data_IF_924010060806
#
_entry.id   IF_924010060806
#
_cell.length_a   1.000
_cell.length_b   1.000
_cell.length_c   1.000
_cell.angle_alpha   90.00
_cell.angle_beta   90.00
_cell.angle_gamma   90.00
#
_symmetry.space_group_name_H-M   'P 1'
#
loop_
_entity.id
_entity.type
_entity.pdbx_description
1 polymer ?
#
# COMPACT_ATOMS: atom_id res chain seq x y z
N UNK A 1 7.36 -5.61 24.08
CA UNK A 1 6.66 -5.38 23.25
C UNK A 1 5.22 -5.13 24.05
N UNK A 2 4.93 -4.15 23.83
CA UNK A 2 3.38 -3.82 24.53
C UNK A 2 2.35 -4.28 23.63
N UNK A 3 1.55 -4.66 24.54
CA UNK A 3 -0.11 -5.30 23.83
C UNK A 3 -0.19 -4.55 22.61
N UNK A 4 -0.72 -3.75 22.46
CA UNK A 4 -0.88 -3.11 21.29
C UNK A 4 0.02 -3.03 19.85
N UNK A 5 1.86 -2.49 20.24
CA UNK A 5 2.38 -2.88 19.50
C UNK A 5 1.97 -4.13 18.87
N UNK A 6 2.25 -5.16 19.54
CA UNK A 6 2.35 -6.95 19.22
C UNK A 6 1.09 -7.14 18.26
N UNK A 7 -0.07 -6.47 18.47
CA UNK A 7 -1.37 -6.97 18.06
C UNK A 7 -1.29 -6.13 16.11
N UNK A 8 -1.03 -5.05 16.36
CA UNK A 8 -0.73 -3.94 15.49
C UNK A 8 0.75 -4.72 14.37
N UNK A 9 1.93 -5.32 14.26
CA UNK A 9 2.64 -6.34 14.12
C UNK A 9 1.86 -7.31 13.46
N UNK A 10 1.29 -8.12 14.60
CA UNK A 10 0.63 -9.54 13.75
C UNK A 10 -0.39 -9.35 12.93
N UNK A 11 -1.38 -8.14 13.06
CA UNK A 11 -2.31 -8.07 11.70
C UNK A 11 -2.02 -7.68 10.52
N UNK A 12 -1.02 -7.12 10.67
CA UNK A 12 0.09 -6.09 9.40
C UNK A 12 0.88 -7.31 9.02
N UNK A 13 1.19 -8.05 9.45
CA UNK A 13 2.16 -9.43 9.20
C UNK A 13 0.92 -10.10 8.61
N UNK A 14 -0.27 -10.54 8.57
CA UNK A 14 -1.56 -11.16 7.82
C UNK A 14 -1.63 -10.23 6.86
N UNK A 15 -1.71 -8.99 6.76
CA UNK A 15 -2.07 -8.10 5.51
C UNK A 15 -1.26 -7.97 4.55
N UNK A 16 0.12 -7.92 5.37
CA UNK A 16 1.60 -7.97 4.09
C UNK A 16 1.89 -9.17 3.64
N UNK A 17 1.13 -10.19 3.74
CA UNK A 17 1.16 -11.56 3.82
C UNK A 17 -0.27 -11.50 2.31
N UNK A 18 -1.28 -11.51 2.67
CA UNK A 18 -2.33 -11.45 1.48
C UNK A 18 -1.71 -10.48 -0.06
N UNK A 19 -0.76 -9.28 0.62
CA UNK A 19 -0.48 -8.61 -0.54
C UNK A 19 1.16 -9.37 -1.29
N UNK A 20 1.34 -10.02 -0.60
CA UNK A 20 2.37 -11.16 -0.98
C UNK A 20 2.02 -11.92 -2.09
N UNK A 21 1.16 -12.53 -1.23
CA UNK A 21 0.17 -13.23 -2.30
C UNK A 21 -0.24 -12.76 -3.35
N UNK A 22 -0.54 -11.65 -3.46
CA UNK A 22 -1.22 -10.82 -4.64
C UNK A 22 0.03 -10.10 -5.47
N UNK A 23 0.99 -9.86 -5.00
CA UNK A 23 2.19 -9.56 -5.63
C UNK A 23 2.70 -10.99 -6.38
N UNK A 24 2.39 -12.11 -5.66
CA UNK A 24 2.99 -13.51 -6.57
C UNK A 24 1.93 -13.51 -7.48
N UNK A 25 0.68 -13.12 -7.51
CA UNK A 25 0.07 -13.29 -8.26
C UNK A 25 0.06 -12.64 -9.37
N UNK A 26 0.28 -11.47 -9.43
CA UNK A 26 0.44 -10.10 -10.74
C UNK A 26 2.03 -10.29 -11.26
N UNK A 27 2.72 -11.03 -10.71
CA UNK A 27 4.41 -11.39 -11.39
C UNK A 27 3.96 -12.79 -12.37
N UNK A 28 3.27 -13.46 -12.04
CA UNK A 28 3.49 -15.26 -12.57
C UNK A 28 2.12 -14.92 -13.66
N UNK A 29 0.97 -14.54 -13.39
CA UNK A 29 -0.35 -14.58 -14.13
C UNK A 29 -0.81 -13.30 -14.57
N UNK A 30 -0.39 -11.96 -13.96
CA UNK A 30 -1.24 -10.91 -14.12
C UNK A 30 -0.48 -10.06 -15.29
N UNK A 31 -1.11 -8.63 -15.38
CA UNK A 31 0.01 -8.19 -15.92
C UNK A 31 1.12 -7.14 -15.58
N UNK A 32 1.92 -7.70 -14.59
CA UNK A 32 3.48 -7.50 -14.21
C UNK A 32 4.08 -8.52 -15.15
N UNK A 33 3.65 -9.90 -15.49
CA UNK A 33 4.64 -10.98 -16.14
C UNK A 33 5.08 -10.50 -17.57
N UNK A 34 4.87 -9.42 -17.85
CA UNK A 34 5.31 -8.82 -19.32
C UNK A 34 6.19 -7.72 -19.01
N UNK A 35 7.50 -7.51 -19.14
CA UNK A 35 7.79 -6.46 -18.83
C UNK A 35 7.77 -5.17 -19.70
N UNK A 36 6.96 -5.04 -20.85
CA UNK A 36 6.02 -3.91 -21.54
C UNK A 36 4.59 -3.72 -21.02
N UNK A 37 4.29 -4.76 -20.46
CA UNK A 37 2.72 -3.68 -19.40
C UNK A 37 3.37 -3.30 -18.42
N UNK A 38 4.71 -4.04 -17.69
CA UNK A 38 4.76 -3.62 -16.31
C UNK A 38 5.51 -1.80 -16.29
N UNK A 39 5.96 -1.45 -17.42
CA UNK A 39 7.03 -0.64 -16.47
C UNK A 39 6.17 1.07 -16.89
N UNK A 40 4.64 1.18 -17.60
CA UNK A 40 3.97 2.03 -17.72
C UNK A 40 3.28 2.31 -15.79
N UNK A 41 2.86 1.33 -15.47
CA UNK A 41 2.10 1.19 -14.17
C UNK A 41 3.55 1.31 -13.04
N UNK A 42 4.55 0.68 -13.54
CA UNK A 42 5.99 1.22 -12.93
C UNK A 42 6.40 2.40 -12.52
N UNK A 43 6.68 3.51 -13.51
CA UNK A 43 7.00 4.73 -14.01
C UNK A 43 6.00 5.42 -13.02
N UNK A 44 4.59 5.38 -13.37
CA UNK A 44 3.71 6.00 -12.88
C UNK A 44 3.56 5.70 -11.14
N UNK A 45 3.82 4.57 -10.71
CA UNK A 45 3.98 4.32 -9.10
C UNK A 45 4.71 4.83 -8.56
N UNK A 46 6.22 4.65 -9.15
CA UNK A 46 7.28 5.89 -8.21
C UNK A 46 6.75 7.15 -8.64
N UNK A 47 6.24 8.05 -9.87
CA UNK A 47 5.65 9.08 -9.97
C UNK A 47 4.68 9.38 -8.44
N UNK A 48 3.44 8.66 -8.12
CA UNK A 48 2.76 8.70 -7.68
C UNK A 48 3.43 8.14 -5.96
N UNK A 49 4.19 8.13 -6.05
CA UNK A 49 5.45 7.81 -4.28
C UNK A 49 5.93 9.14 -4.26
N UNK A 50 7.03 9.39 -4.83
CA UNK A 50 7.85 10.65 -5.23
C UNK A 50 6.73 12.57 -5.01
N UNK A 51 5.96 12.35 -5.64
CA UNK A 51 5.15 13.71 -5.63
C UNK A 51 4.84 14.25 -4.66
N UNK A 52 3.60 12.50 -3.90
CA UNK A 52 3.29 12.79 -2.45
C UNK A 52 4.22 13.21 -1.29
N UNK A 53 5.20 12.67 -1.71
CA UNK A 53 6.27 12.65 -0.39
C UNK A 53 6.64 14.27 -0.82
N UNK A 54 7.13 14.54 -1.77
CA UNK A 54 7.79 15.56 -1.90
C UNK A 54 7.08 17.06 -1.68
N UNK A 55 5.16 16.59 -1.83
CA UNK A 55 4.32 17.84 -1.61
C UNK A 55 4.15 17.97 0.42
N UNK A 56 4.22 16.72 0.48
CA UNK A 56 4.58 16.82 2.89
C UNK A 56 5.92 17.40 2.61
N UNK A 57 6.80 16.98 2.23
CA UNK A 57 7.76 17.14 2.95
C UNK A 57 8.25 19.11 2.58
N UNK A 58 7.58 20.00 1.60
CA UNK A 58 7.19 20.70 1.51
C UNK A 58 6.65 21.67 2.29
N UNK A 59 5.72 20.95 2.73
CA UNK A 59 4.53 21.82 3.83
C UNK A 59 4.94 21.46 5.01
N UNK A 60 5.42 20.00 5.41
CA UNK A 60 5.17 19.52 7.16
C UNK A 60 6.75 19.59 6.94
N UNK A 61 8.18 19.53 6.30
CA UNK A 61 9.21 18.59 6.39
C UNK A 61 10.22 19.23 7.22
N UNK A 62 9.54 20.73 7.65
CA UNK A 62 10.63 21.09 8.78
C UNK A 62 10.02 20.79 10.10
N UNK A 63 8.69 20.88 10.42
CA UNK A 63 8.58 20.40 11.80
C UNK A 63 8.38 18.81 12.10
N UNK A 64 7.81 17.33 11.03
CA UNK A 64 7.74 16.37 10.67
C UNK A 64 8.42 15.56 9.87
N UNK A 65 9.74 15.57 9.85
CA UNK A 65 10.12 15.11 8.75
C UNK A 65 9.82 13.61 8.19
N UNK A 66 9.59 12.60 9.56
CA UNK A 66 9.36 11.04 9.49
C UNK A 66 8.56 10.98 8.65
N UNK A 67 6.73 12.09 8.31
CA UNK A 67 5.80 11.70 7.85
C UNK A 67 5.82 11.54 6.33
N UNK A 68 6.95 11.45 5.25
CA UNK A 68 6.60 11.67 4.63
C UNK A 68 6.43 10.45 3.35
N UNK A 69 6.44 9.28 4.16
CA UNK A 69 6.30 8.04 3.14
C UNK A 69 4.41 8.08 3.97
N UNK A 70 3.85 8.33 4.70
CA UNK A 70 2.21 8.55 4.85
C UNK A 70 1.50 8.74 3.90
N UNK A 71 1.65 10.25 2.97
CA UNK A 71 1.14 10.15 1.91
C UNK A 71 1.41 9.46 0.67
N UNK A 72 2.68 8.74 1.09
CA UNK A 72 2.62 7.92 -0.35
C UNK A 72 2.03 6.35 -0.61
N UNK A 73 1.24 5.93 0.14
CA UNK A 73 0.43 4.52 0.56
C UNK A 73 -1.05 4.52 -0.30
N UNK A 74 -1.55 3.47 -1.03
CA UNK A 74 -2.75 3.17 -1.40
C UNK A 74 -3.66 2.23 -1.08
N UNK A 75 -4.39 2.13 -0.87
CA UNK A 75 -5.17 1.54 -0.16
C UNK A 75 -5.90 0.49 -0.95
N UNK A 76 -5.12 -0.60 -1.75
CA UNK A 76 -5.71 -1.64 -3.00
C UNK A 76 -7.50 -2.09 -3.15
N UNK A 77 -7.93 -1.90 -1.35
CA UNK A 77 -9.21 -2.73 -1.22
C UNK A 77 -9.92 -1.50 -1.54
N UNK A 78 -9.99 -0.57 -1.17
CA UNK A 78 -10.77 0.75 -1.85
C UNK A 78 -10.89 1.52 -2.96
N UNK A 79 -9.67 1.24 -3.40
CA UNK A 79 -8.96 1.77 -4.42
C UNK A 79 -10.07 0.91 -5.95
N UNK A 80 -10.13 -0.42 -5.82
CA UNK A 80 -10.34 -1.48 -6.28
C UNK A 80 -11.86 -1.29 -6.10
N UNK A 81 -12.33 -1.29 -5.09
CA UNK A 81 -13.96 -1.48 -4.28
C UNK A 81 -14.72 -0.12 -5.58
N UNK A 82 -14.16 1.15 -5.02
CA UNK A 82 -14.40 2.15 -6.07
C UNK A 82 -14.44 2.03 -7.68
N UNK A 83 -13.85 1.60 -7.97
CA UNK A 83 -13.28 1.34 -9.59
C UNK A 83 -14.12 0.32 -9.82
N UNK A 84 -14.52 -0.57 -9.31
CA UNK A 84 -15.50 -1.61 -9.34
C UNK A 84 -17.11 -1.48 -9.27
N UNK A 85 -17.30 -0.60 -8.44
CA UNK A 85 -18.77 0.39 -7.84
C UNK A 85 -18.98 1.26 -9.35
N UNK A 86 -18.20 1.98 -10.13
CA UNK A 86 -17.94 2.32 -11.18
C UNK A 86 -18.65 1.76 -12.17
N UNK A 87 -18.30 0.50 -11.81
CA UNK A 87 -18.97 -0.68 -13.57
C UNK A 87 -18.34 -0.40 -14.98
N UNK A 88 -19.32 -0.39 -15.63
CA UNK A 88 -19.12 -0.30 -17.10
C UNK A 88 -18.36 1.56 -17.37
N UNK A 89 -18.23 2.21 -16.13
CA UNK A 89 -17.80 3.65 -16.84
C UNK A 89 -16.32 3.46 -16.93
N UNK A 90 -15.44 2.39 -16.43
CA UNK A 90 -14.06 2.08 -16.28
C UNK A 90 -13.71 1.04 -16.92
N UNK A 91 -12.36 1.56 -17.92
CA UNK A 91 -11.87 0.41 -18.74
C UNK A 91 -11.52 -0.36 -18.40
N UNK A 92 -11.26 -1.77 -19.00
CA UNK A 92 -10.40 -2.73 -17.96
C UNK A 92 -9.22 -2.94 -18.00
N UNK A 93 -8.10 -1.77 -19.14
CA UNK A 93 -7.05 -1.69 -18.97
C UNK A 93 -6.73 -0.63 -17.39
N UNK A 94 -7.59 0.43 -17.43
CA UNK A 94 -7.95 0.98 -16.62
C UNK A 94 -7.63 0.54 -15.26
N UNK A 95 -8.22 -0.42 -15.02
CA UNK A 95 -8.48 -1.41 -13.57
C UNK A 95 -7.63 -1.98 -13.53
N UNK A 96 -6.87 -2.73 -14.66
CA UNK A 96 -5.55 -3.76 -14.88
C UNK A 96 -4.60 -2.73 -14.22
N UNK A 97 -4.38 -1.63 -15.01
CA UNK A 97 -3.61 -0.58 -14.73
C UNK A 97 -3.31 0.38 -12.60
N UNK A 98 -4.15 0.46 -12.22
CA UNK A 98 -4.85 0.77 -11.10
C UNK A 98 -4.13 -0.62 -10.11
N UNK A 99 -4.48 -1.64 -10.70
CA UNK A 99 -4.29 -2.78 -9.89
C UNK A 99 -2.79 -3.36 -9.83
N UNK A 100 -2.01 -3.20 -11.26
CA UNK A 100 -0.53 -2.96 -11.02
C UNK A 100 0.25 -2.12 -10.42
N UNK A 101 -0.09 -0.92 -10.41
CA UNK A 101 0.29 0.59 -9.65
C UNK A 101 0.14 0.44 -7.89
N UNK A 102 -0.95 -0.21 -7.59
CA UNK A 102 -0.96 -0.50 -6.50
C UNK A 102 -0.28 -0.93 -5.55
N UNK A 103 -0.30 -2.53 -6.29
CA UNK A 103 0.99 -3.72 -6.58
C UNK A 103 2.21 -3.08 -5.69
N UNK A 104 2.57 -2.22 -6.86
CA UNK A 104 4.11 -1.47 -6.89
C UNK A 104 4.30 -0.76 -5.91
N UNK A 105 2.85 0.00 -5.26
CA UNK A 105 3.20 1.42 -4.45
C UNK A 105 3.39 0.41 -3.30
N UNK A 106 2.60 -0.82 -3.17
CA UNK A 106 2.93 -1.74 -1.80
C UNK A 106 4.23 -2.45 -1.57
N UNK A 107 4.85 -2.43 -2.59
CA UNK A 107 6.30 -2.91 -2.55
C UNK A 107 6.95 -1.93 -2.32
N UNK A 108 6.80 -0.90 -2.80
CA UNK A 108 7.18 0.59 -2.42
C UNK A 108 7.50 1.03 -0.72
N UNK A 109 6.31 0.82 -0.47
CA UNK A 109 5.66 1.11 1.10
C UNK A 109 6.57 0.33 1.95
N UNK A 110 6.65 -1.10 1.49
CA UNK A 110 7.71 -2.61 2.12
C UNK A 110 8.81 -1.78 2.59
N UNK A 111 9.18 -1.84 1.07
CA UNK A 111 10.80 -1.62 1.12
C UNK A 111 11.39 -0.17 1.97
N UNK A 112 10.50 0.70 1.86
CA UNK A 112 10.43 1.92 3.04
C UNK A 112 10.60 1.83 4.31
N UNK A 113 9.31 1.27 4.34
CA UNK A 113 9.59 0.46 6.18
C UNK A 113 10.87 -0.53 6.51
N UNK A 114 11.06 -1.36 5.95
CA UNK A 114 12.29 -2.36 5.68
C UNK A 114 13.56 -1.76 5.90
N UNK A 115 13.72 -0.53 5.27
CA UNK A 115 15.16 0.39 5.27
C UNK A 115 15.14 1.31 5.94
N UNK A 116 14.15 2.24 6.24
CA UNK A 116 14.07 3.73 6.86
C UNK A 116 13.20 2.91 8.44
N UNK A 117 12.48 2.19 8.69
CA UNK A 117 12.67 1.99 9.94
C UNK A 117 12.91 0.63 10.78
N UNK A 118 13.92 0.34 10.39
CA UNK A 118 14.59 -0.54 10.99
C UNK A 118 15.67 -0.08 11.81
N UNK A 119 15.16 -0.35 13.45
CA UNK A 119 16.43 -0.27 14.39
C UNK A 119 17.74 -0.53 14.24
N UNK A 120 18.03 -1.32 13.93
CA UNK A 120 19.38 -1.63 13.37
C UNK A 120 19.55 -3.38 13.47
N UNK A 121 20.70 -4.18 13.10
CA UNK A 121 20.61 -5.59 12.77
C UNK A 121 21.38 -6.02 13.63
N UNK A 122 20.85 -7.13 14.30
CA UNK A 122 21.84 -8.02 14.81
C UNK A 122 21.71 -9.21 14.15
N UNK A 123 23.18 -9.72 13.82
CA UNK A 123 23.42 -10.70 12.78
C UNK A 123 22.33 -12.04 13.42
N UNK A 124 22.71 -12.54 14.56
CA UNK A 124 22.70 -13.62 14.91
C UNK A 124 20.84 -14.07 14.84
N UNK A 125 20.30 -13.42 14.64
CA UNK A 125 18.99 -13.42 14.50
C UNK A 125 18.52 -13.01 12.97
N UNK A 126 19.70 -12.59 12.44
CA UNK A 126 19.46 -12.49 11.08
C UNK A 126 19.65 -14.06 10.53
N UNK A 127 20.84 -14.70 10.82
CA UNK A 127 20.76 -16.10 10.23
C UNK A 127 19.51 -17.01 10.60
N UNK A 128 18.99 -16.93 11.62
CA UNK A 128 17.71 -17.70 12.14
C UNK A 128 16.53 -17.56 10.67
N UNK A 129 16.52 -15.93 10.61
CA UNK A 129 15.68 -15.25 9.52
C UNK A 129 16.09 -16.07 8.34
N UNK A 130 17.33 -16.07 8.10
CA UNK A 130 17.68 -17.11 6.78
C UNK A 130 17.61 -18.36 6.62
N UNK A 131 17.50 -18.84 7.66
CA UNK A 131 17.51 -20.35 8.01
C UNK A 131 15.86 -20.56 7.84
N UNK A 132 15.03 -20.07 8.54
CA UNK A 132 13.35 -19.73 8.32
C UNK A 132 13.08 -19.67 6.88
N UNK A 133 13.83 -18.93 5.79
CA UNK A 133 13.52 -18.55 4.47
C UNK A 133 13.51 -19.85 3.53
N UNK A 134 14.72 -20.20 3.67
CA UNK A 134 15.36 -21.35 3.16
C UNK A 134 14.50 -22.98 3.86
N UNK A 135 14.00 -22.79 4.59
CA UNK A 135 13.10 -23.96 5.46
C UNK A 135 11.79 -23.93 4.43
N UNK A 136 11.61 -22.64 4.53
CA UNK A 136 9.90 -22.28 3.97
C UNK A 136 10.68 -22.65 2.30
N UNK A 137 11.27 -21.98 1.27
CA UNK A 137 11.80 -22.23 0.14
C UNK A 137 11.50 -24.01 -0.54
N UNK A 138 12.26 -24.84 0.25
CA UNK A 138 12.70 -25.95 0.46
C UNK A 138 11.32 -26.93 0.62
N UNK A 139 10.55 -26.89 1.67
CA UNK A 139 8.45 -26.75 1.12
C UNK A 139 8.25 -26.57 0.37
N UNK A 140 8.34 -25.07 -0.03
CA UNK A 140 7.76 -25.02 -1.07
C UNK A 140 8.04 -26.07 -2.83
N UNK A 141 8.97 -26.49 -2.65
CA UNK A 141 10.24 -27.34 -3.44
C UNK A 141 9.56 -28.33 -3.67
N UNK A 142 9.52 -28.95 -2.59
CA UNK A 142 8.96 -30.02 -2.76
C UNK A 142 7.30 -30.31 -2.44
N UNK A 143 6.97 -29.46 -2.51
CA UNK A 143 5.30 -29.30 -2.81
C UNK A 143 4.64 -29.50 -1.52
N UNK A 144 5.01 -29.29 -0.67
CA UNK A 144 4.48 -29.50 0.49
C UNK A 144 2.94 -28.85 0.80
N UNK A 145 1.71 -29.35 0.76
CA UNK A 145 0.95 -28.62 0.62
C UNK A 145 0.43 -28.45 2.02
N UNK A 146 1.11 -28.93 3.34
CA UNK A 146 0.22 -28.54 4.46
C UNK A 146 0.68 -27.10 5.19
N UNK A 147 -0.12 -26.05 4.77
CA UNK A 147 -0.39 -24.87 4.99
C UNK A 147 -0.21 -24.59 6.61
N UNK A 148 -0.53 -25.37 7.45
CA UNK A 148 0.14 -25.23 9.22
C UNK A 148 1.60 -24.90 9.73
N UNK A 149 2.34 -25.87 8.24
CA UNK A 149 3.53 -25.78 8.52
C UNK A 149 4.30 -24.74 8.12
N UNK A 150 3.67 -24.04 6.99
CA UNK A 150 4.22 -22.34 6.42
C UNK A 150 4.20 -21.63 7.94
N UNK A 151 2.86 -21.89 8.31
CA UNK A 151 2.13 -20.42 9.81
C UNK A 151 3.44 -21.06 10.48
N UNK A 152 3.67 -21.96 11.09
CA UNK A 152 5.13 -22.08 12.10
C UNK A 152 6.19 -21.73 11.68
N UNK A 153 7.00 -22.17 9.82
CA UNK A 153 8.13 -21.43 9.62
C UNK A 153 7.95 -19.72 9.63
N UNK A 154 6.90 -19.08 9.33
CA UNK A 154 6.13 -17.84 9.34
C UNK A 154 6.23 -16.88 10.73
N UNK A 155 5.93 -17.76 11.45
CA UNK A 155 5.94 -17.34 13.45
C UNK A 155 7.37 -17.24 13.62
N UNK A 156 8.23 -18.43 13.21
CA UNK A 156 10.39 -18.65 13.67
C UNK A 156 10.52 -17.04 12.93
N UNK A 157 9.78 -17.10 11.29
CA UNK A 157 10.26 -15.70 10.56
C UNK A 157 9.72 -14.49 11.45
N UNK A 158 8.95 -14.33 11.37
CA UNK A 158 8.45 -13.32 12.28
C UNK A 158 9.45 -12.79 13.74
N UNK A 159 9.53 -13.93 14.31
CA UNK A 159 9.89 -13.60 15.59
C UNK A 159 11.79 -13.10 15.56
N UNK A 160 12.31 -14.00 14.55
CA UNK A 160 13.55 -13.63 14.19
C UNK A 160 13.55 -12.70 13.70
N UNK A 161 12.91 -11.85 12.63
CA UNK A 161 12.93 -10.87 12.21
C UNK A 161 12.92 -9.64 13.36
N UNK A 162 11.96 -9.76 13.68
CA UNK A 162 11.87 -9.03 14.97
C UNK A 162 12.99 -8.91 15.98
N UNK A 163 13.73 -9.98 16.68
CA UNK A 163 14.80 -10.04 17.27
C UNK A 163 16.41 -9.65 16.56
N UNK A 164 16.17 -9.66 15.47
CA UNK A 164 17.00 -8.96 14.33
C UNK A 164 17.14 -7.55 14.42
N UNK A 165 15.80 -6.78 14.81
CA UNK A 165 16.04 -5.29 14.29
C UNK A 165 14.77 -5.35 13.34
N UNK A 166 14.79 -6.13 12.73
CA UNK A 166 14.02 -5.92 11.25
C UNK A 166 12.70 -5.84 11.45
N UNK A 167 11.89 -5.30 10.71
CA UNK A 167 9.84 -4.80 11.00
C UNK A 167 9.81 -6.38 10.68
N UNK A 168 9.21 -6.59 11.31
CA UNK A 168 8.48 -8.29 11.49
C UNK A 168 7.47 -8.81 10.28
N UNK A 169 6.55 -7.53 9.56
CA UNK A 169 6.11 -7.51 8.85
C UNK A 169 6.37 -7.93 7.40
N UNK A 170 7.72 -7.85 7.16
CA UNK A 170 8.42 -8.19 5.74
C UNK A 170 8.21 -10.13 5.92
N UNK A 171 7.81 -10.83 7.34
CA UNK A 171 7.79 -12.21 7.33
C UNK A 171 6.50 -12.63 6.66
N UNK A 172 5.16 -11.60 6.59
CA UNK A 172 4.58 -11.95 5.77
C UNK A 172 4.41 -11.70 4.72
N UNK A 173 5.19 -10.73 3.60
CA UNK A 173 5.39 -10.47 2.22
C UNK A 173 6.29 -11.84 2.01
N UNK A 174 7.52 -12.05 2.53
CA UNK A 174 8.39 -12.99 2.66
C UNK A 174 7.26 -13.89 1.99
N UNK A 175 6.47 -15.05 3.29
CA UNK A 175 6.17 -16.32 3.25
C UNK A 175 4.73 -16.20 2.12
N UNK A 176 4.10 -15.17 1.78
CA UNK A 176 3.31 -14.78 0.79
C UNK A 176 3.88 -15.46 -0.52
N UNK A 177 5.12 -14.85 -0.59
CA UNK A 177 6.03 -14.69 -2.10
C UNK A 177 6.67 -16.37 -2.13
N UNK A 178 6.42 -17.08 -0.64
CA UNK A 178 6.95 -18.25 -1.06
C UNK A 178 5.85 -19.69 -1.09
N UNK A 179 4.99 -19.24 -0.44
CA UNK A 179 3.87 -20.37 0.07
C UNK A 179 3.34 -20.71 -1.78
N UNK A 180 2.94 -21.96 -2.12
CA UNK A 180 2.52 -22.79 -3.32
C UNK A 180 1.20 -22.21 -3.80
N UNK A 181 1.21 -22.16 -5.14
CA UNK A 181 -0.25 -21.63 -5.58
C UNK A 181 -1.37 -22.69 -5.26
N UNK A 182 -1.31 -23.78 -5.19
CA UNK A 182 -2.16 -24.53 -4.46
C UNK A 182 -3.29 -24.23 -3.39
N UNK A 183 -2.60 -23.65 -2.12
CA UNK A 183 -2.82 -23.10 -1.12
C UNK A 183 -3.42 -21.64 -1.29
N UNK A 184 -2.90 -20.83 -2.49
CA UNK A 184 -2.87 -19.28 -2.54
C UNK A 184 -4.63 -19.17 -2.36
N UNK A 185 -5.24 -19.72 -3.70
CA UNK A 185 -6.96 -19.33 -4.08
C UNK A 185 -7.58 -19.64 -2.67
N UNK A 186 -7.49 -20.77 -1.46
CA UNK A 186 -8.38 -20.46 -0.84
C UNK A 186 -7.80 -19.26 0.71
N UNK A 187 -6.65 -19.53 0.89
CA UNK A 187 -6.12 -18.32 1.57
C UNK A 187 -5.79 -16.94 1.23
N UNK A 188 -6.20 -16.67 0.47
CA UNK A 188 -6.09 -15.28 -0.54
C UNK A 188 -7.55 -14.81 -0.06
N UNK A 189 -8.60 -15.50 -0.46
CA UNK A 189 -10.10 -15.13 -0.62
C UNK A 189 -10.31 -15.24 1.12
N UNK A 190 -10.18 -16.17 2.15
CA UNK A 190 -10.42 -15.92 3.41
C UNK A 190 -9.70 -15.28 3.96
N UNK A 191 -8.63 -14.57 3.57
CA UNK A 191 -7.55 -13.47 4.38
C UNK A 191 -7.94 -12.34 3.83
N UNK A 192 -8.24 -11.87 2.55
CA UNK A 192 -8.70 -10.56 2.22
C UNK A 192 -9.84 -10.11 2.70
N UNK A 193 -10.69 -11.46 2.39
CA UNK A 193 -12.40 -10.74 3.51
C UNK A 193 -12.08 -10.84 5.20
N UNK A 194 -11.55 -11.22 5.59
CA UNK A 194 -11.05 -11.08 7.24
C UNK A 194 -10.08 -9.99 7.64
N UNK A 195 -9.00 -9.82 7.34
CA UNK A 195 -7.40 -9.67 7.42
C UNK A 195 -8.11 -7.57 7.58
N UNK A 196 -8.21 -7.37 6.06
CA UNK A 196 -8.42 -5.90 5.51
C UNK A 196 -9.53 -5.57 6.38
N UNK A 197 -10.67 -6.34 6.61
CA UNK A 197 -11.46 -5.06 7.68
C UNK A 197 -11.50 -5.13 9.05
N UNK A 198 -10.50 -6.20 9.51
CA UNK A 198 -10.60 -6.43 11.01
C UNK A 198 -9.09 -5.42 11.01
N UNK A 199 -7.98 -5.08 10.06
CA UNK A 199 -6.55 -4.34 10.54
C UNK A 199 -7.81 -3.06 10.52
N UNK A 200 -8.73 -2.78 9.61
CA UNK A 200 -9.04 -1.49 9.53
C UNK A 200 -9.58 -1.42 10.84
N UNK A 201 -10.50 -2.02 11.25
CA UNK A 201 -11.34 -1.83 12.48
C UNK A 201 -10.41 -1.75 13.58
N UNK A 202 -9.28 -2.66 13.67
CA UNK A 202 -8.49 -2.24 14.77
C UNK A 202 -7.43 -0.75 15.03
N UNK A 203 -7.23 -0.75 13.66
CA UNK A 203 -6.25 1.12 13.40
C UNK A 203 -6.78 2.13 12.69
N UNK A 204 -8.54 1.92 12.37
CA UNK A 204 -9.25 3.28 12.33
C UNK A 204 -9.89 3.89 13.69
N UNK A 205 -9.91 3.15 14.58
CA UNK A 205 -10.34 4.06 16.26
C UNK A 205 -9.38 4.87 16.57
N UNK A 206 -10.04 5.71 16.05
CA UNK A 206 -9.76 7.31 16.82
C UNK A 206 -10.50 8.08 16.80
N UNK A 207 -10.65 8.93 18.42
CA UNK A 207 -11.36 9.69 18.92
C UNK A 207 -11.29 10.99 18.11
N UNK A 208 -12.68 10.67 17.06
CA UNK A 208 -12.75 12.48 16.81
C UNK A 208 -13.51 13.11 17.32
N UNK A 209 -13.13 14.15 18.00
CA UNK A 209 -13.50 14.64 18.98
C UNK A 209 -13.51 16.18 17.87
N UNK A 210 -14.33 17.32 18.99
CA UNK A 210 -14.36 18.60 17.72
C UNK A 210 -12.77 19.13 18.27
N UNK A 211 -12.20 19.04 19.43
CA UNK A 211 -10.93 19.63 19.45
C UNK A 211 -10.12 18.49 18.48
N UNK A 212 -10.07 17.38 18.20
CA UNK A 212 -8.95 16.34 17.68
C UNK A 212 -8.91 17.18 16.01
N UNK A 213 -10.01 17.08 15.39
CA UNK A 213 -10.78 17.93 14.28
C UNK A 213 -10.17 18.83 14.10
N UNK A 214 -10.70 20.42 14.86
CA UNK A 214 -9.65 21.68 15.17
C UNK A 214 -7.95 21.50 15.08
N UNK A 215 -7.67 20.91 15.87
CA UNK A 215 -6.22 20.51 15.79
C UNK A 215 -5.55 20.14 14.71
N UNK A 216 -5.97 18.89 14.02
CA UNK A 216 -5.67 18.61 12.14
C UNK A 216 -5.69 19.51 11.00
N UNK A 217 -6.87 20.44 11.44
CA UNK A 217 -6.90 22.12 10.52
C UNK A 217 -6.17 22.89 10.41
N UNK A 218 -5.89 22.97 11.82
CA UNK A 218 -4.37 24.05 11.83
C UNK A 218 -2.74 23.45 11.93
N UNK A 219 -2.64 22.45 11.63
CA UNK A 219 -1.49 21.32 11.77
C UNK A 219 -0.93 21.46 9.99
N UNK A 220 0.43 21.36 10.08
CA UNK A 220 1.31 21.47 8.74
C UNK A 220 1.01 19.71 8.83
N UNK A 221 1.36 19.39 9.19
CA UNK A 221 1.67 17.72 9.10
C UNK A 221 0.68 16.79 8.67
N UNK A 222 -0.84 17.81 9.06
CA UNK A 222 -2.29 16.97 8.39
C UNK A 222 -2.69 17.56 6.88
N UNK A 223 -2.30 18.84 6.94
CA UNK A 223 -2.33 19.62 5.35
C UNK A 223 -1.49 18.66 4.32
N UNK A 224 0.09 18.16 5.23
CA UNK A 224 1.00 17.48 4.03
C UNK A 224 0.60 16.48 3.84
N UNK A 225 0.03 15.87 4.49
CA UNK A 225 -0.33 13.98 4.29
C UNK A 225 -2.15 14.16 3.61
N UNK A 226 -2.72 15.35 3.71
CA UNK A 226 -4.17 15.54 2.79
C UNK A 226 -3.45 15.84 1.57
N UNK A 227 -2.71 16.70 1.39
CA UNK A 227 -2.54 17.52 -0.09
C UNK A 227 -1.66 16.26 -0.63
N UNK A 228 -0.64 15.37 -0.42
CA UNK A 228 0.42 14.63 -0.89
C UNK A 228 -0.76 13.35 -1.12
N UNK A 229 -1.74 12.89 -0.65
CA UNK A 229 -2.97 12.36 -0.74
C UNK A 229 -3.89 12.52 -2.24
N UNK A 230 -4.24 13.83 -1.80
CA UNK A 230 -5.39 14.47 -2.43
C UNK A 230 -5.35 14.94 -3.90
N UNK A 231 -4.09 15.62 -3.64
CA UNK A 231 -3.19 16.24 -5.22
C UNK A 231 -2.25 15.91 -5.67
N UNK A 232 -0.82 14.93 -4.64
CA UNK A 232 -0.06 14.50 -5.22
C UNK A 232 0.10 12.81 -6.05
N UNK A 233 -1.08 12.04 -5.34
CA UNK A 233 -1.00 10.92 -6.25
C UNK A 233 -1.55 11.24 -7.18
N UNK A 234 -2.66 11.83 -7.55
CA UNK A 234 -3.27 12.07 -9.04
C UNK A 234 -1.85 12.86 -9.72
N UNK A 235 -1.37 14.01 -9.71
CA UNK A 235 -0.61 14.52 -9.79
C UNK A 235 0.80 13.99 -10.53
N UNK A 236 1.28 13.24 -9.12
CA UNK A 236 2.52 11.85 -9.63
C UNK A 236 2.02 11.08 -10.74
N UNK A 237 0.86 10.40 -10.86
CA UNK A 237 0.65 9.37 -11.69
C UNK A 237 0.36 9.89 -13.22
N UNK A 238 -0.49 10.75 -13.34
CA UNK A 238 -0.88 11.78 -14.45
C UNK A 238 0.76 12.06 -15.08
N UNK A 239 1.25 13.05 -14.51
CA UNK A 239 2.79 13.56 -14.73
C UNK A 239 3.77 12.54 -15.30
N UNK A 240 3.60 10.94 -14.37
CA UNK A 240 4.70 10.56 -14.71
C UNK A 240 4.00 9.14 -15.73
N UNK A 241 3.14 8.76 -16.07
CA UNK A 241 2.59 8.57 -17.55
C UNK A 241 2.52 8.76 -18.59
N UNK A 242 2.15 10.46 -18.54
CA UNK A 242 2.50 11.25 -19.57
C UNK A 242 3.73 11.28 -19.68
N UNK A 243 4.58 11.72 -19.01
CA UNK A 243 6.21 11.85 -19.55
C UNK A 243 6.62 10.55 -19.80
N UNK A 244 6.41 9.15 -19.34
CA UNK A 244 6.73 8.13 -19.74
C UNK A 244 5.87 7.67 -21.14
N UNK A 245 4.96 8.25 -21.79
CA UNK A 245 4.16 7.89 -22.95
C UNK A 245 5.26 8.96 -24.01
N UNK A 246 5.51 10.10 -23.54
CA UNK A 246 6.09 10.77 -24.22
C UNK A 246 7.55 10.54 -24.67
N UNK A 247 8.32 10.01 -23.63
CA UNK A 247 9.44 10.07 -24.11
C UNK A 247 9.98 8.12 -24.34
N UNK A 248 8.70 7.53 -24.85
CA UNK A 248 8.64 6.34 -25.56
C UNK A 248 8.90 5.05 -24.81
N UNK A 249 8.93 5.09 -23.37
CA UNK A 249 9.43 4.23 -22.64
C UNK A 249 8.51 3.63 -22.04
N UNK A 250 7.22 3.87 -22.11
CA UNK A 250 5.57 3.28 -21.96
C UNK A 250 4.67 3.86 -22.73
N UNK A 251 3.56 3.18 -22.80
CA UNK A 251 2.15 3.98 -23.11
C UNK A 251 1.04 3.69 -22.30
N UNK A 252 0.12 5.36 -22.64
CA UNK A 252 -0.98 5.29 -22.08
C UNK A 252 -1.83 3.58 -21.94
N UNK A 253 -2.34 3.47 -20.94
CA UNK A 253 -3.64 2.83 -20.98
C UNK A 253 -4.02 2.96 -21.66
N UNK A 254 -4.99 1.83 -22.38
CA UNK A 254 -5.90 1.59 -23.82
C UNK A 254 -6.83 2.23 -23.59
N UNK A 255 -7.63 3.40 -24.50
CA UNK A 255 -8.34 4.07 -24.47
C UNK A 255 -8.86 4.91 -23.07
N UNK A 256 -7.61 5.58 -22.55
CA UNK A 256 -7.82 6.16 -21.57
C UNK A 256 -7.19 7.63 -22.01
N UNK A 257 -8.47 8.31 -21.57
CA UNK A 257 -7.93 9.91 -21.51
C UNK A 257 -7.43 10.28 -20.81
N UNK A 258 -6.57 11.98 -20.57
CA UNK A 258 -6.08 12.58 -19.27
C UNK A 258 -6.86 12.52 -18.03
N UNK A 259 -8.38 12.60 -18.36
CA UNK A 259 -9.56 12.49 -17.02
C UNK A 259 -9.55 11.44 -16.56
N UNK A 260 -10.00 10.51 -17.15
CA UNK A 260 -10.33 9.11 -17.10
C UNK A 260 -8.66 8.62 -15.82
N UNK A 261 -7.46 8.87 -16.41
CA UNK A 261 -6.30 8.27 -15.60
C UNK A 261 -6.00 9.01 -14.48
N UNK A 262 -6.64 10.90 -14.66
CA UNK A 262 -6.81 11.45 -13.21
C UNK A 262 -8.00 10.76 -12.18
N UNK A 263 -8.86 10.26 -12.72
CA UNK A 263 -9.67 9.76 -11.98
C UNK A 263 -9.26 8.70 -11.49
N UNK A 264 -7.97 7.91 -12.12
CA UNK A 264 -7.68 6.47 -11.79
C UNK A 264 -6.30 7.33 -10.65
N UNK A 265 -5.65 8.33 -11.26
CA UNK A 265 -4.73 8.79 -10.02
C UNK A 265 -5.59 8.91 -8.76
N UNK A 266 -6.74 9.46 -8.82
CA UNK A 266 -7.59 10.20 -7.61
C UNK A 266 -7.90 8.93 -6.60
N UNK A 267 -8.28 7.46 -7.43
CA UNK A 267 -8.65 6.29 -6.80
C UNK A 267 -7.28 5.73 -6.11
N UNK A 268 -6.33 6.01 -6.64
CA UNK A 268 -5.23 5.99 -6.12
C UNK A 268 -4.72 6.72 -4.67
N UNK A 269 -5.42 7.46 -4.74
CA UNK A 269 -5.26 8.83 -3.83
C UNK A 269 -5.84 8.70 -2.18
N UNK A 270 -7.01 7.14 -2.40
CA UNK A 270 -6.96 6.37 -1.19
C UNK A 270 -6.01 6.02 -0.35
N UNK A 271 -5.29 6.53 0.40
CA UNK A 271 -4.53 5.65 1.29
C UNK A 271 -4.73 5.00 2.82
N UNK A 272 -6.15 5.06 3.04
CA UNK A 272 -6.46 4.64 3.97
C UNK A 272 -5.69 3.76 4.96
N UNK A 273 -6.09 2.45 4.98
CA UNK A 273 -5.21 1.20 5.48
C UNK A 273 -3.85 1.03 6.25
N UNK A 274 -3.03 1.30 4.80
CA UNK A 274 -1.12 1.47 4.80
C UNK A 274 -1.04 2.85 5.35
N UNK A 275 -1.67 4.12 4.80
CA UNK A 275 -1.55 4.78 5.09
C UNK A 275 -1.40 5.51 6.51
N UNK A 276 -2.68 5.03 7.64
CA UNK A 276 -2.36 4.97 8.93
C UNK A 276 -1.37 4.15 9.36
N UNK A 277 -1.42 3.00 8.99
CA UNK A 277 -0.01 2.33 9.35
C UNK A 277 1.48 2.79 9.76
N UNK A 278 1.42 3.60 8.21
CA UNK A 278 2.80 4.64 7.88
C UNK A 278 2.54 5.79 8.87
N UNK A 279 1.89 5.90 8.94
CA UNK A 279 1.38 7.19 10.65
C UNK A 279 2.19 6.84 11.86
N UNK A 280 1.46 5.30 12.01
CA UNK A 280 1.93 4.80 13.45
C UNK A 280 3.36 4.16 13.65
N UNK A 281 4.10 4.29 12.53
CA UNK A 281 5.84 4.40 12.33
C UNK A 281 6.13 5.53 12.40
N UNK A 282 5.69 6.37 11.48
CA UNK A 282 6.47 7.93 11.65
C UNK A 282 6.56 8.55 12.97
N UNK A 283 5.43 8.46 13.04
CA UNK A 283 5.57 9.13 14.85
C UNK A 283 5.54 8.61 15.97
N UNK A 284 5.79 8.76 16.64
CA UNK A 284 6.34 8.15 18.33
C UNK A 284 5.24 9.32 18.97
N UNK A 285 4.62 10.26 19.02
CA UNK A 285 3.68 11.29 19.57
C UNK A 285 2.58 10.49 19.75
N UNK A 286 1.33 10.12 19.98
CA UNK A 286 0.19 9.72 20.08
C UNK A 286 -0.79 11.27 19.09
N UNK A 287 -0.28 12.40 19.77
CA UNK A 287 -1.43 13.49 19.03
C UNK A 287 -0.85 13.55 17.49
N UNK A 288 0.38 13.33 17.48
CA UNK A 288 0.52 13.32 16.25
C UNK A 288 0.02 12.36 14.79
N UNK A 289 -0.25 11.51 15.73
CA UNK A 289 -0.42 9.92 15.02
C UNK A 289 -2.16 10.31 14.58
N UNK A 290 -2.62 10.90 15.99
CA UNK A 290 -4.30 11.45 15.52
C UNK A 290 -4.15 12.00 14.48
N UNK A 291 -3.74 12.98 14.44
CA UNK A 291 -3.54 14.42 13.37
C UNK A 291 -3.30 13.73 12.25
N UNK A 292 -2.22 13.11 11.73
CA UNK A 292 -2.00 12.28 10.57
C UNK A 292 -3.15 11.34 9.94
N UNK A 293 -3.93 10.32 11.08
CA UNK A 293 -4.72 9.66 10.65
C UNK A 293 -6.04 9.87 10.11
N UNK A 294 -6.15 11.26 11.42
CA UNK A 294 -7.43 11.82 10.55
C UNK A 294 -7.24 12.85 9.05
N UNK A 295 -6.27 13.46 9.32
CA UNK A 295 -5.46 13.74 7.84
C UNK A 295 -5.97 12.64 6.77
N UNK A 296 -5.54 11.41 6.83
CA UNK A 296 -5.41 10.01 5.45
C UNK A 296 -6.86 10.06 5.49
N UNK A 297 -7.50 9.60 6.53
CA UNK A 297 -8.60 9.61 6.51
C UNK A 297 -9.88 10.56 5.46
N UNK A 298 -9.72 12.08 5.77
CA UNK A 298 -10.30 12.98 5.24
C UNK A 298 -9.58 13.45 3.70
N UNK A 299 -8.64 12.90 3.60
CA UNK A 299 -7.66 12.92 1.95
C UNK A 299 -8.54 11.77 1.57
N UNK A 300 -8.36 10.37 2.01
CA UNK A 300 -9.09 8.83 1.45
C UNK A 300 -10.81 9.23 0.79
N UNK A 301 -11.40 10.04 1.70
CA UNK A 301 -12.98 10.34 1.33
C UNK A 301 -12.61 11.47 0.04
N UNK A 302 -11.60 12.41 0.31
CA UNK A 302 -12.12 13.55 -0.59
C UNK A 302 -11.27 12.68 -2.33
N UNK A 303 -10.43 11.95 -2.06
CA UNK A 303 -10.28 11.46 -3.10
C UNK A 303 -11.13 10.52 -3.97
N UNK A 304 -11.67 9.98 -3.23
CA UNK A 304 -12.81 8.99 -3.66
C UNK A 304 -14.05 9.51 -4.02
N UNK A 305 -14.30 10.64 -3.46
CA UNK A 305 -15.38 11.60 -4.11
C UNK A 305 -15.42 11.79 -5.27
N UNK A 306 -14.10 12.19 -5.73
CA UNK A 306 -13.72 13.54 -6.57
C UNK A 306 -13.11 12.66 -7.64
N UNK A 307 -12.57 11.12 -7.58
CA UNK A 307 -12.56 10.30 -8.57
C UNK A 307 -13.89 9.71 -9.10
N UNK A 308 -15.01 9.22 -8.08
CA UNK A 308 -16.32 8.73 -8.23
C UNK A 308 -16.92 9.62 -9.32
N UNK A 309 -16.31 10.90 -8.89
CA UNK A 309 -17.31 12.32 -10.25
C UNK A 309 -16.42 12.47 -11.04
N UNK A 310 -15.13 12.26 -11.04
CA UNK A 310 -14.14 12.29 -12.56
C UNK A 310 -14.74 11.44 -13.42
N UNK A 311 -15.15 10.09 -13.04
CA UNK A 311 -15.28 8.81 -13.81
C UNK A 311 -16.95 9.17 -14.62
N UNK A 312 -17.85 9.78 -13.64
CA UNK A 312 -18.96 9.96 -13.86
C UNK A 312 -19.53 11.14 -14.84
N UNK A 313 -18.66 12.09 -15.01
CA UNK A 313 -18.25 12.93 -16.16
C UNK A 313 -17.43 12.67 -17.58
N UNK A 314 -16.66 11.62 -17.29
CA UNK A 314 -16.02 10.84 -18.34
C UNK A 314 -17.01 10.04 -19.19
N UNK A 315 -17.26 9.65 -18.56
CA UNK A 315 -18.31 8.04 -19.07
C UNK A 315 -19.51 8.74 -20.17
N UNK A 316 -19.90 10.26 -19.95
CA UNK A 316 -20.73 10.85 -20.60
C UNK A 316 -20.47 10.96 -21.98
N UNK A 317 -19.28 11.63 -22.10
CA UNK A 317 -18.23 12.19 -23.12
C UNK A 317 -17.92 11.14 -24.23
N UNK A 318 -18.54 9.76 -24.13
CA UNK A 318 -18.43 8.92 -25.04
C UNK A 318 -19.40 7.93 -25.51
N UNK A 319 -20.51 8.25 -24.98
CA UNK A 319 -22.01 7.82 -25.48
C UNK A 319 -22.59 9.47 -26.41
#
# INVERSE_FOLDING_TARGET
LTTQKFINYLLMTLFFFVVGLEIKNELVSGHLAKFSAAITPFIAALGGMAIPALIYLAISGNEAPAGWAVPVATDIALAVGLVTLMGSRVSLALKSFLLALAVIDDIGAILIIAFIYSTGVIFSWLAAAVIAIATAVLLAKFNVGRGFIYLLVGAVLWYSLYRAGIHPTLAGVIMGLIVPFSLDSKIHTASSFLVVPLFAFANAGVVISHESVQAALNSKVAWGIFFGLFIGKPLGIVFSTLAAARLRVGQMPEGAKIASLTATGSAAGIGFTVAIFLARLAFDDVAMQELAIIAVIAASLASGIVSALLYRTTSRLTN
#
